data_IF_406329936669
#
_entry.id   IF_406329936669
#
_cell.length_a   1.000
_cell.length_b   1.000
_cell.length_c   1.000
_cell.angle_alpha   90.00
_cell.angle_beta   90.00
_cell.angle_gamma   90.00
#
_symmetry.space_group_name_H-M   'P 1'
#
loop_
_entity.id
_entity.type
_entity.pdbx_description
1 polymer ?
#
# COMPACT_ATOMS: atom_id res chain seq x y z
N UNK A 1 28.34 0.28 -6.47
CA UNK A 1 28.23 -0.96 -6.68
C UNK A 1 28.75 -1.60 -6.04
N UNK A 2 28.09 -3.02 -5.10
CA UNK A 2 28.96 -3.89 -4.09
C UNK A 2 29.39 -5.06 -5.20
N UNK A 3 30.50 -4.86 -5.47
CA UNK A 3 31.18 -6.50 -6.04
C UNK A 3 30.65 -6.61 -7.38
N UNK A 4 30.45 -5.74 -8.21
CA UNK A 4 29.85 -5.45 -10.10
C UNK A 4 30.19 -6.59 -10.29
N UNK A 5 29.58 -7.33 -11.41
CA UNK A 5 29.38 -8.24 -12.19
C UNK A 5 30.35 -7.71 -13.47
N UNK A 6 31.22 -8.00 -14.47
CA UNK A 6 31.34 -7.06 -15.68
C UNK A 6 30.38 -6.58 -16.34
N UNK A 7 29.12 -7.02 -16.55
CA UNK A 7 28.22 -6.83 -17.12
C UNK A 7 27.39 -5.26 -16.41
N UNK A 8 27.16 -5.38 -15.02
CA UNK A 8 26.58 -4.30 -14.14
C UNK A 8 27.55 -2.99 -14.34
N UNK A 9 29.11 -3.44 -14.31
CA UNK A 9 30.13 -2.21 -14.34
C UNK A 9 29.89 -1.32 -16.17
N UNK A 10 29.96 -2.20 -16.95
CA UNK A 10 29.56 -1.89 -18.04
C UNK A 10 28.51 -1.46 -18.96
N UNK A 11 27.43 -1.75 -17.84
CA UNK A 11 25.84 -0.75 -17.84
C UNK A 11 25.98 -0.16 -17.31
N UNK A 12 27.05 0.80 -16.24
CA UNK A 12 27.04 1.69 -15.98
C UNK A 12 28.12 2.56 -16.61
N UNK A 13 29.04 2.13 -17.21
CA UNK A 13 30.09 2.71 -17.98
C UNK A 13 29.32 3.28 -19.62
N UNK A 14 28.41 2.41 -19.97
CA UNK A 14 28.06 3.22 -21.48
C UNK A 14 26.49 3.47 -21.23
N UNK A 15 26.36 4.42 -20.15
CA UNK A 15 25.34 5.18 -19.65
C UNK A 15 25.44 6.54 -20.72
N UNK A 16 24.35 7.46 -21.23
CA UNK A 16 24.21 8.50 -22.47
C UNK A 16 24.70 9.36 -21.21
N UNK A 17 24.70 9.65 -19.82
CA UNK A 17 24.79 10.28 -18.47
C UNK A 17 25.87 10.26 -18.64
N UNK A 18 27.24 11.23 -18.86
CA UNK A 18 28.42 10.84 -18.78
C UNK A 18 29.06 11.52 -17.46
N UNK A 19 28.13 12.33 -16.88
CA UNK A 19 28.82 13.24 -15.39
C UNK A 19 28.58 11.74 -14.38
N UNK A 20 29.17 10.64 -14.26
CA UNK A 20 29.00 9.51 -13.24
C UNK A 20 30.41 9.02 -12.94
N UNK A 21 30.56 9.24 -11.14
CA UNK A 21 31.35 8.52 -10.45
C UNK A 21 31.17 7.09 -10.25
N UNK A 22 31.81 6.58 -10.67
CA UNK A 22 31.33 4.50 -10.64
C UNK A 22 32.30 4.06 -9.20
N UNK A 23 32.01 3.86 -8.24
CA UNK A 23 32.30 3.16 -7.44
C UNK A 23 32.19 1.67 -6.89
N UNK A 24 33.14 0.44 -7.55
CA UNK A 24 33.02 -0.22 -7.10
C UNK A 24 33.41 -1.04 -6.00
N UNK A 25 33.17 -1.70 -4.86
CA UNK A 25 33.38 -1.56 -3.16
C UNK A 25 33.27 -2.88 -3.39
N UNK A 26 34.39 -3.34 -2.36
CA UNK A 26 34.57 -4.99 -1.85
C UNK A 26 34.72 -4.41 -0.48
N UNK A 27 33.73 -5.19 0.35
CA UNK A 27 33.68 -4.98 1.76
C UNK A 27 32.95 -6.72 2.37
N UNK A 28 32.67 -6.59 3.02
CA UNK A 28 32.42 -7.94 3.70
C UNK A 28 31.05 -8.31 3.36
N UNK A 29 29.88 -7.22 3.57
CA UNK A 29 28.28 -6.93 3.54
C UNK A 29 28.09 -6.33 2.16
N UNK A 30 27.09 -5.80 1.62
CA UNK A 30 26.63 -4.96 0.87
C UNK A 30 26.38 -3.39 1.42
N UNK A 31 26.20 -3.89 2.92
CA UNK A 31 25.80 -2.50 3.70
C UNK A 31 27.09 -1.66 3.94
N UNK A 32 28.08 -2.34 4.04
CA UNK A 32 29.44 -2.32 4.38
C UNK A 32 30.20 -0.90 3.35
N UNK A 33 29.59 -2.22 1.77
CA UNK A 33 29.84 -1.29 0.57
C UNK A 33 29.29 -0.18 0.65
N UNK A 34 28.38 -0.13 0.74
CA UNK A 34 27.14 1.19 0.38
C UNK A 34 27.54 2.29 1.33
N UNK A 35 27.42 2.06 2.42
CA UNK A 35 28.43 3.13 3.39
C UNK A 35 29.74 3.82 3.13
N UNK A 36 30.62 2.80 3.01
CA UNK A 36 32.15 3.49 2.30
C UNK A 36 31.63 4.06 1.30
N UNK A 37 31.11 3.68 0.42
CA UNK A 37 30.52 4.45 -0.97
C UNK A 37 30.09 5.50 -0.88
N UNK A 38 28.80 5.81 0.22
CA UNK A 38 28.52 7.32 0.46
C UNK A 38 29.35 7.95 0.86
N UNK A 39 30.13 7.64 1.93
CA UNK A 39 31.88 8.31 2.01
C UNK A 39 32.57 9.07 1.43
N UNK A 40 33.02 7.83 0.12
CA UNK A 40 33.40 8.23 -0.82
C UNK A 40 32.79 9.57 -1.99
N UNK A 41 31.28 9.32 -1.88
CA UNK A 41 30.73 9.59 -3.18
C UNK A 41 30.62 11.31 -3.26
N UNK A 42 30.79 12.25 -4.18
CA UNK A 42 31.32 13.45 -4.76
C UNK A 42 30.08 13.63 -5.46
N UNK A 43 29.74 12.92 -5.81
CA UNK A 43 28.12 13.18 -6.88
C UNK A 43 26.83 14.31 -5.53
N UNK A 44 26.34 15.06 -6.48
CA UNK A 44 25.24 15.75 -5.42
C UNK A 44 24.18 14.71 -5.67
N UNK A 45 23.99 13.49 -6.29
CA UNK A 45 22.80 12.24 -6.25
C UNK A 45 24.24 11.07 -5.97
N UNK A 46 23.40 9.83 -5.67
CA UNK A 46 24.12 9.10 -5.52
C UNK A 46 22.94 7.99 -5.88
N UNK A 47 23.29 6.10 -5.87
CA UNK A 47 22.65 5.67 -6.31
C UNK A 47 23.15 3.89 -6.16
N UNK A 48 22.66 2.94 -5.34
CA UNK A 48 23.41 1.72 -5.21
C UNK A 48 22.65 0.30 -6.58
N UNK A 49 23.57 -0.26 -6.48
CA UNK A 49 23.31 -1.50 -7.39
C UNK A 49 23.89 -2.57 -6.72
N UNK A 50 23.00 -3.54 -6.61
CA UNK A 50 23.43 -4.93 -6.89
C UNK A 50 24.70 -5.74 -7.65
N UNK A 51 25.15 -6.36 -7.26
CA UNK A 51 26.42 -6.58 -8.35
C UNK A 51 25.78 -7.64 -9.87
N UNK A 52 24.62 -7.97 -9.90
CA UNK A 52 24.48 -8.35 -11.49
C UNK A 52 22.83 -7.48 -11.81
N UNK A 53 22.88 -6.50 -10.93
CA UNK A 53 21.84 -5.46 -12.19
C UNK A 53 22.63 -5.10 -13.22
N UNK A 54 21.68 -4.79 -14.22
CA UNK A 54 21.95 -3.95 -15.48
C UNK A 54 21.22 -2.85 -15.39
N UNK A 55 22.07 -1.92 -16.12
CA UNK A 55 20.77 -0.69 -16.69
C UNK A 55 20.95 -0.43 -17.50
N UNK A 56 19.55 0.01 -18.12
CA UNK A 56 19.46 0.69 -19.41
C UNK A 56 20.69 2.10 -19.93
N UNK A 57 20.65 2.07 -21.40
CA UNK A 57 22.02 2.75 -21.64
C UNK A 57 21.28 4.04 -20.99
N UNK A 58 19.86 5.27 -20.89
CA UNK A 58 19.56 5.75 -21.11
C UNK A 58 19.09 5.82 -19.34
N UNK A 59 19.09 5.05 -18.78
CA UNK A 59 18.17 5.26 -16.84
C UNK A 59 18.52 6.29 -16.16
N UNK A 60 20.17 6.28 -16.41
CA UNK A 60 20.97 7.71 -15.18
C UNK A 60 20.16 8.98 -15.88
N UNK A 61 20.30 9.24 -16.75
CA UNK A 61 19.53 10.07 -18.53
C UNK A 61 18.48 10.70 -17.75
N UNK A 62 17.68 9.43 -17.71
CA UNK A 62 16.16 10.01 -17.72
C UNK A 62 15.73 10.48 -16.29
N UNK A 63 16.59 9.11 -15.21
CA UNK A 63 16.34 9.45 -13.67
C UNK A 63 16.31 11.10 -13.50
N UNK A 64 17.80 11.43 -14.11
CA UNK A 64 18.74 12.94 -13.60
C UNK A 64 17.29 13.76 -13.84
N UNK A 65 16.82 13.82 -15.31
CA UNK A 65 15.85 14.74 -15.55
C UNK A 65 15.09 14.63 -15.39
N UNK A 66 14.36 13.55 -14.63
CA UNK A 66 13.10 13.24 -13.83
C UNK A 66 13.34 14.31 -12.58
N UNK A 67 14.79 13.86 -11.51
CA UNK A 67 15.33 14.91 -10.18
C UNK A 67 14.97 16.27 -10.85
N UNK A 68 15.28 16.77 -11.90
CA UNK A 68 15.51 18.15 -11.95
C UNK A 68 14.36 18.90 -12.42
N UNK A 69 13.67 18.01 -13.39
CA UNK A 69 12.15 18.89 -13.60
C UNK A 69 11.24 18.56 -12.03
N UNK A 70 11.04 17.62 -11.58
CA UNK A 70 10.16 17.34 -10.11
C UNK A 70 10.80 18.04 -8.84
N UNK A 71 12.74 18.68 -9.15
CA UNK A 71 12.65 18.91 -7.62
C UNK A 71 12.39 18.05 -6.38
N UNK A 72 12.62 16.73 -6.46
CA UNK A 72 12.52 15.83 -5.97
C UNK A 72 13.55 15.23 -5.08
N UNK A 73 14.23 14.45 -3.89
CA UNK A 73 15.16 14.48 -3.07
C UNK A 73 15.43 12.65 -3.66
N UNK A 74 14.38 12.28 -4.50
CA UNK A 74 14.49 10.75 -4.49
C UNK A 74 13.58 10.30 -6.02
N UNK A 75 14.12 9.53 -6.29
CA UNK A 75 13.66 9.02 -8.12
C UNK A 75 13.63 7.54 -7.87
N UNK A 76 13.00 6.81 -8.61
CA UNK A 76 12.92 5.34 -8.71
C UNK A 76 12.15 5.14 -10.04
N UNK A 77 12.26 4.11 -10.63
CA UNK A 77 12.21 3.37 -12.16
C UNK A 77 11.27 1.93 -11.93
N UNK A 78 10.50 1.67 -13.00
CA UNK A 78 9.97 0.27 -13.87
C UNK A 78 11.18 -0.65 -13.45
N UNK A 79 11.23 -1.87 -12.95
CA UNK A 79 12.09 -2.84 -13.45
C UNK A 79 11.91 -3.93 -13.76
N UNK A 80 12.53 -5.28 -14.27
CA UNK A 80 12.20 -6.60 -14.37
C UNK A 80 13.20 -7.39 -13.99
N UNK A 81 13.10 -8.37 -14.44
CA UNK A 81 14.28 -9.57 -13.81
C UNK A 81 14.62 -10.41 -14.83
N UNK A 82 15.80 -10.93 -14.66
CA UNK A 82 16.97 -11.37 -15.62
C UNK A 82 16.65 -12.67 -15.46
N UNK A 83 16.19 -13.31 -16.62
CA UNK A 83 16.47 -14.90 -16.60
C UNK A 83 17.02 -15.43 -18.03
N UNK A 84 18.63 -15.82 -17.57
CA UNK A 84 19.34 -16.47 -19.02
C UNK A 84 19.53 -15.20 -19.49
N UNK A 85 19.58 -14.64 -20.87
CA UNK A 85 19.63 -13.97 -21.54
C UNK A 85 18.52 -13.28 -22.09
N UNK A 86 17.65 -13.37 -21.05
CA UNK A 86 16.42 -12.41 -21.80
C UNK A 86 15.97 -11.51 -20.19
N UNK A 87 14.58 -10.76 -20.37
CA UNK A 87 14.18 -9.90 -19.55
C UNK A 87 12.95 -10.23 -19.56
N UNK A 88 12.61 -10.68 -18.26
CA UNK A 88 10.73 -11.35 -17.75
C UNK A 88 10.42 -10.77 -16.99
N UNK A 89 9.23 -10.35 -16.92
CA UNK A 89 8.21 -10.07 -15.81
C UNK A 89 8.17 -8.63 -15.31
N UNK A 90 8.14 -7.62 -16.47
CA UNK A 90 8.21 -6.31 -16.26
C UNK A 90 7.36 -5.90 -15.07
N UNK A 91 8.30 -5.17 -14.44
CA UNK A 91 6.95 -4.44 -12.80
C UNK A 91 6.60 -2.65 -12.97
N UNK A 92 5.63 -3.21 -13.67
CA UNK A 92 5.04 -1.32 -13.45
C UNK A 92 5.05 -1.27 -11.91
N UNK A 93 5.73 -0.33 -11.28
CA UNK A 93 5.52 -0.05 -10.12
C UNK A 93 4.13 1.46 -10.17
N UNK A 94 3.45 1.24 -9.00
CA UNK A 94 2.67 2.14 -8.64
C UNK A 94 3.49 3.50 -8.11
N UNK A 95 3.02 4.70 -8.39
CA UNK A 95 3.20 5.95 -7.52
C UNK A 95 3.50 5.99 -6.13
N UNK A 96 4.61 6.73 -5.62
CA UNK A 96 5.01 7.04 -4.12
C UNK A 96 4.23 6.30 -3.29
N UNK A 97 4.34 5.49 -2.31
CA UNK A 97 2.98 5.54 -1.21
C UNK A 97 3.58 4.78 0.21
N UNK A 98 4.07 5.30 1.18
CA UNK A 98 4.49 5.44 2.42
C UNK A 98 4.28 3.72 2.85
N UNK A 99 2.84 3.63 2.49
CA UNK A 99 2.04 2.22 3.01
C UNK A 99 2.11 0.89 2.18
N UNK A 100 2.27 1.45 1.26
CA UNK A 100 2.66 0.61 0.35
C UNK A 100 3.86 -0.01 0.29
N UNK A 101 5.01 0.77 0.20
CA UNK A 101 6.22 0.70 0.75
C UNK A 101 6.70 -0.28 1.79
N UNK A 102 5.72 0.06 3.12
CA UNK A 102 5.75 -0.47 4.04
C UNK A 102 4.89 -1.92 4.22
N UNK A 103 3.94 -2.45 3.39
CA UNK A 103 3.68 -3.48 3.50
C UNK A 103 4.17 -4.03 2.41
N UNK A 104 5.15 -4.16 1.32
CA UNK A 104 6.28 -4.89 0.60
C UNK A 104 7.42 -3.94 0.11
N UNK A 105 8.29 -4.38 -0.22
CA UNK A 105 9.55 -3.48 -0.90
C UNK A 105 9.52 -3.82 -2.82
N UNK A 106 8.75 -2.52 -2.92
CA UNK A 106 8.75 -2.41 -4.65
C UNK A 106 9.21 -1.47 -5.54
N UNK A 107 9.81 -0.82 -4.43
CA UNK A 107 11.20 0.20 -4.91
C UNK A 107 12.38 -0.69 -5.21
N UNK A 108 12.87 -0.60 -6.80
CA UNK A 108 14.33 -0.97 -6.92
C UNK A 108 15.54 -0.37 -7.09
N UNK A 109 15.78 0.09 -8.35
CA UNK A 109 16.72 0.74 -8.56
C UNK A 109 16.31 2.57 -8.71
N UNK A 110 17.06 3.41 -7.78
CA UNK A 110 16.59 4.43 -7.37
C UNK A 110 17.80 5.53 -7.48
N UNK A 111 17.44 6.71 -7.78
CA UNK A 111 18.64 7.68 -7.11
C UNK A 111 18.39 8.80 -6.31
N UNK A 112 19.07 9.14 -5.52
CA UNK A 112 18.61 9.78 -4.38
C UNK A 112 19.12 10.92 -4.40
N UNK A 113 19.09 11.88 -3.33
CA UNK A 113 19.95 13.18 -2.69
C UNK A 113 21.30 12.82 -1.64
N UNK A 114 22.21 12.52 -2.36
CA UNK A 114 23.50 12.29 -1.94
C UNK A 114 23.65 12.63 -0.12
N UNK A 115 23.46 13.97 0.48
CA UNK A 115 23.71 14.31 1.48
C UNK A 115 22.75 13.53 2.53
N UNK A 116 21.43 13.53 2.13
CA UNK A 116 20.39 13.12 2.79
C UNK A 116 20.27 11.66 2.88
N UNK A 117 21.05 10.82 1.75
CA UNK A 117 21.09 9.66 1.73
C UNK A 117 22.70 9.30 3.10
N UNK A 118 23.40 10.31 3.05
CA UNK A 118 24.53 9.81 3.99
C UNK A 118 23.91 10.53 5.34
N UNK A 119 23.22 10.81 5.64
CA UNK A 119 22.42 11.32 6.97
C UNK A 119 21.81 9.96 7.69
N UNK A 120 21.26 9.22 6.03
CA UNK A 120 20.30 7.60 6.81
C UNK A 120 21.42 6.98 6.84
N UNK A 121 22.04 6.71 6.09
CA UNK A 121 23.17 5.65 5.95
C UNK A 121 22.79 4.13 6.23
N UNK A 122 23.24 2.96 6.02
CA UNK A 122 22.54 1.81 5.70
C UNK A 122 23.25 0.86 7.14
N UNK A 123 22.20 -0.30 7.47
CA UNK A 123 22.34 -1.06 8.86
C UNK A 123 23.16 -2.00 8.23
N UNK A 124 24.19 -2.28 8.96
CA UNK A 124 25.30 -3.23 8.87
C UNK A 124 24.92 -4.34 9.32
N UNK A 125 24.08 -4.57 10.46
CA UNK A 125 23.34 -5.65 11.21
C UNK A 125 22.45 -6.22 10.09
N UNK A 126 21.80 -5.66 8.95
CA UNK A 126 21.12 -6.57 8.25
C UNK A 126 22.17 -7.33 6.71
N UNK A 127 21.81 -8.07 6.37
CA UNK A 127 22.57 -9.55 5.20
C UNK A 127 21.58 -9.14 3.69
N UNK A 128 20.72 -9.24 3.92
CA UNK A 128 19.74 -9.62 2.86
C UNK A 128 18.46 -8.55 2.72
N UNK A 129 18.40 -7.26 3.61
CA UNK A 129 17.42 -6.41 3.43
C UNK A 129 17.79 -4.88 3.63
N UNK A 130 19.23 -4.45 3.93
CA UNK A 130 19.72 -3.67 4.10
C UNK A 130 18.91 -2.25 2.98
N UNK A 131 18.74 -3.03 2.16
CA UNK A 131 18.36 -1.59 1.30
C UNK A 131 16.59 -1.36 1.69
N UNK A 132 15.92 -2.21 2.14
CA UNK A 132 14.65 -2.12 2.26
C UNK A 132 14.41 -1.67 3.52
N UNK A 133 15.61 -1.82 4.51
CA UNK A 133 15.35 -0.53 6.00
C UNK A 133 15.85 0.43 5.68
N UNK A 134 16.96 0.86 4.76
CA UNK A 134 17.66 2.51 4.37
C UNK A 134 16.16 2.77 3.65
N UNK A 135 15.49 2.39 2.13
CA UNK A 135 14.46 2.95 1.78
C UNK A 135 12.84 3.26 3.02
N UNK A 136 13.01 2.47 3.81
CA UNK A 136 11.95 2.87 4.99
C UNK A 136 12.09 3.99 5.52
N UNK A 137 13.63 3.99 6.34
CA UNK A 137 14.06 5.63 7.07
C UNK A 137 14.16 6.84 6.17
N UNK A 138 14.62 6.38 4.90
CA UNK A 138 14.92 7.90 3.87
C UNK A 138 13.55 7.96 3.60
N UNK A 139 12.76 7.41 2.99
CA UNK A 139 11.50 7.74 2.84
C UNK A 139 10.39 7.88 4.16
N UNK A 140 10.66 8.14 5.07
CA UNK A 140 10.33 9.01 6.62
C UNK A 140 10.25 9.93 6.44
N UNK A 141 11.90 10.55 6.50
CA UNK A 141 12.73 11.33 6.35
C UNK A 141 12.40 12.44 5.20
N UNK A 142 12.10 12.09 4.06
CA UNK A 142 12.23 12.76 2.83
C UNK A 142 10.91 12.42 2.17
N UNK A 143 9.63 13.10 1.99
CA UNK A 143 8.45 12.97 1.04
C UNK A 143 8.50 13.07 -0.39
N UNK A 144 9.09 13.94 -1.17
CA UNK A 144 9.68 14.76 -2.10
C UNK A 144 10.12 13.19 -3.38
N UNK A 145 9.25 12.42 -3.42
CA UNK A 145 9.83 11.11 -4.54
C UNK A 145 9.04 11.12 -5.50
N UNK A 146 9.41 11.30 -6.36
CA UNK A 146 9.00 10.97 -8.39
C UNK A 146 9.29 9.31 -8.97
N UNK A 147 8.78 9.18 -9.48
CA UNK A 147 9.17 7.80 -10.56
C UNK A 147 9.25 8.47 -11.81
N UNK A 148 9.94 7.34 -12.52
CA UNK A 148 9.54 7.57 -14.15
C UNK A 148 9.08 6.39 -14.57
N UNK A 149 8.03 6.38 -15.17
CA UNK A 149 7.38 5.47 -16.10
C UNK A 149 7.87 4.65 -16.72
N UNK A 150 9.19 4.01 -16.93
CA UNK A 150 9.75 3.26 -17.51
C UNK A 150 10.76 2.01 -17.05
N UNK A 151 10.85 0.93 -17.64
CA UNK A 151 11.90 -0.28 -16.97
C UNK A 151 13.10 0.50 -17.24
N UNK A 152 13.83 0.41 -16.82
CA UNK A 152 15.16 0.94 -16.74
C UNK A 152 16.67 0.03 -15.95
N UNK A 153 16.11 -1.04 -14.83
CA UNK A 153 16.82 -1.61 -14.30
C UNK A 153 16.40 -2.79 -14.64
N UNK A 154 17.35 -3.85 -14.96
CA UNK A 154 17.03 -5.07 -15.09
C UNK A 154 17.82 -6.17 -14.03
N UNK A 155 16.99 -6.81 -12.80
CA UNK A 155 17.60 -7.13 -11.97
C UNK A 155 17.46 -8.64 -11.79
N UNK A 156 18.56 -8.88 -10.57
CA UNK A 156 18.16 -10.60 -10.61
C UNK A 156 17.18 -10.91 -9.50
N UNK A 157 16.17 -11.93 -9.77
CA UNK A 157 15.10 -12.27 -8.75
C UNK A 157 16.00 -12.37 -6.96
N UNK A 158 15.53 -11.45 -6.26
CA UNK A 158 16.02 -11.45 -4.96
C UNK A 158 14.80 -12.43 -4.26
N UNK A 159 15.26 -13.79 -3.48
CA UNK A 159 15.07 -14.07 -2.30
C UNK A 159 14.69 -13.21 -1.11
N UNK A 160 13.61 -13.13 -0.86
CA UNK A 160 13.30 -12.15 0.55
C UNK A 160 13.34 -12.80 2.16
N UNK A 161 14.35 -12.24 2.90
CA UNK A 161 14.64 -12.63 3.80
C UNK A 161 13.65 -12.23 5.17
N UNK A 162 12.06 -13.26 5.39
CA UNK A 162 11.02 -12.67 5.88
C UNK A 162 11.52 -12.50 7.51
N UNK A 163 12.34 -12.86 8.29
CA UNK A 163 13.07 -12.53 9.20
C UNK A 163 13.40 -11.10 9.90
N UNK A 164 14.61 -10.57 8.56
CA UNK A 164 15.26 -9.52 8.27
C UNK A 164 13.94 -8.15 8.15
N UNK A 165 13.33 -8.71 7.50
CA UNK A 165 11.68 -7.83 7.18
C UNK A 165 10.87 -7.53 8.46
N UNK A 166 10.18 -8.66 9.26
CA UNK A 166 9.38 -8.66 9.93
C UNK A 166 9.88 -7.40 11.16
N UNK A 167 11.73 -7.44 11.35
CA UNK A 167 12.68 -7.04 12.55
C UNK A 167 12.62 -5.53 12.14
N UNK A 168 12.84 -5.17 10.20
CA UNK A 168 12.81 -4.25 10.14
C UNK A 168 11.57 -3.04 9.74
N UNK A 169 10.37 -4.24 9.79
CA UNK A 169 9.20 -3.51 9.64
C UNK A 169 8.80 -2.93 10.97
N UNK A 170 8.47 -3.65 12.02
CA UNK A 170 8.41 -3.66 13.60
C UNK A 170 9.53 -2.81 14.41
N UNK A 171 11.20 -1.93 13.89
CA UNK A 171 11.64 -0.80 14.47
C UNK A 171 11.02 0.12 13.55
N UNK A 172 10.20 0.14 12.41
CA UNK A 172 9.63 1.15 11.52
C UNK A 172 8.10 1.71 12.33
N UNK A 173 7.32 0.93 12.61
CA UNK A 173 5.92 0.69 12.96
C UNK A 173 6.29 1.71 14.10
N UNK A 174 7.97 1.15 14.85
CA UNK A 174 7.44 2.41 16.26
C UNK A 174 8.13 3.27 16.57
N UNK A 175 9.15 3.46 15.46
CA UNK A 175 10.01 4.91 15.20
C UNK A 175 8.43 5.86 14.78
N UNK A 176 7.55 5.28 13.53
CA UNK A 176 6.36 6.25 13.37
C UNK A 176 5.33 6.27 14.43
N UNK A 177 5.46 5.44 15.70
CA UNK A 177 4.22 5.55 16.35
C UNK A 177 2.95 5.09 16.03
N UNK A 178 3.18 3.86 15.41
CA UNK A 178 2.32 3.12 14.59
C UNK A 178 1.27 1.72 15.38
N UNK A 179 0.31 1.94 16.02
CA UNK A 179 -0.13 0.98 16.99
C UNK A 179 -0.07 -0.54 16.35
N UNK A 180 0.46 -1.10 15.38
CA UNK A 180 0.60 -2.75 15.24
C UNK A 180 2.02 -3.62 15.31
N UNK A 181 1.25 -4.83 14.97
CA UNK A 181 3.06 -5.63 15.01
C UNK A 181 2.96 -6.04 13.88
N UNK A 182 4.17 -7.14 13.80
CA UNK A 182 4.25 -8.13 12.47
C UNK A 182 3.96 -9.05 13.08
N UNK A 183 3.23 -9.92 11.54
CA UNK A 183 3.30 -11.23 12.04
C UNK A 183 4.49 -12.47 11.54
N UNK A 184 4.25 -13.68 11.43
CA UNK A 184 5.27 -14.89 11.39
C UNK A 184 5.34 -14.58 9.57
N UNK A 185 4.52 -14.28 8.81
CA UNK A 185 4.33 -13.60 7.37
C UNK A 185 4.88 -12.37 6.84
N UNK A 186 5.38 -11.64 7.81
CA UNK A 186 5.79 -10.48 7.53
C UNK A 186 4.88 -9.24 7.61
N UNK A 187 3.55 -9.74 7.29
CA UNK A 187 2.62 -8.87 7.46
C UNK A 187 2.18 -7.78 8.81
N UNK A 188 1.61 -6.67 8.50
CA UNK A 188 1.21 -5.83 9.52
C UNK A 188 -0.24 -6.08 9.96
N UNK A 189 0.13 -6.34 11.52
CA UNK A 189 -1.39 -6.45 11.87
C UNK A 189 -1.62 -5.42 13.21
N UNK A 190 -2.55 -4.40 12.52
CA UNK A 190 -2.90 -2.92 13.37
C UNK A 190 -3.68 -3.64 15.02
N UNK A 191 -3.24 -3.00 16.08
CA UNK A 191 -3.74 -2.91 17.18
C UNK A 191 -4.15 -1.37 17.34
N UNK A 192 -5.63 -0.92 16.54
CA UNK A 192 -5.75 0.53 17.07
C UNK A 192 -6.45 0.83 18.00
N UNK A 193 -6.71 1.70 18.69
CA UNK A 193 -7.50 2.43 19.55
C UNK A 193 -9.13 1.76 19.14
N UNK A 194 -9.56 1.38 20.43
CA UNK A 194 -11.01 1.23 20.07
C UNK A 194 -12.06 2.18 20.28
N UNK A 195 -11.84 3.37 18.68
CA UNK A 195 -12.53 4.46 19.04
C UNK A 195 -13.81 4.05 17.99
N UNK A 196 -15.11 4.51 18.31
CA UNK A 196 -16.49 3.91 17.81
C UNK A 196 -16.44 4.10 16.27
N UNK A 197 -17.27 2.92 15.56
CA UNK A 197 -17.30 2.33 14.17
C UNK A 197 -19.33 3.13 14.26
N UNK A 198 -19.51 3.98 13.53
CA UNK A 198 -21.32 3.95 12.99
C UNK A 198 -21.01 3.16 11.20
N UNK A 199 -21.83 2.13 11.27
CA UNK A 199 -21.88 1.77 9.99
C UNK A 199 -23.59 2.08 9.57
N UNK A 200 -22.92 2.73 8.75
CA UNK A 200 -24.36 3.28 8.03
C UNK A 200 -24.65 2.05 6.93
N UNK A 201 -26.17 1.93 6.62
CA UNK A 201 -26.40 0.80 5.81
C UNK A 201 -27.46 1.90 4.98
N UNK A 202 -27.49 2.13 3.85
CA UNK A 202 -28.50 2.17 3.28
C UNK A 202 -29.61 0.91 2.40
N UNK A 203 -31.04 1.29 2.42
CA UNK A 203 -31.43 -0.21 1.98
C UNK A 203 -32.78 0.42 1.91
N UNK A 204 -33.32 -0.67 1.00
CA UNK A 204 -34.85 -0.53 0.14
C UNK A 204 -35.26 -2.20 -0.21
N UNK A 205 -36.54 -1.91 0.02
CA UNK A 205 -36.92 -3.59 -0.48
C UNK A 205 -36.56 -4.72 -0.62
N UNK A 206 -35.27 -4.93 0.49
CA UNK A 206 -33.87 -5.92 0.19
C UNK A 206 -33.73 -6.82 1.45
N UNK A 207 -34.54 -7.32 2.14
CA UNK A 207 -34.57 -7.27 3.42
C UNK A 207 -33.90 -8.50 3.51
N UNK A 208 -33.90 -9.74 2.97
CA UNK A 208 -32.86 -11.08 2.66
C UNK A 208 -31.30 -10.67 2.51
N UNK A 209 -30.97 -9.63 2.00
CA UNK A 209 -29.58 -9.21 1.73
C UNK A 209 -29.30 -8.91 3.07
N UNK A 210 -30.30 -7.21 3.05
CA UNK A 210 -29.72 -6.63 4.61
C UNK A 210 -29.47 -7.99 5.68
N UNK A 211 -30.13 -8.63 5.75
CA UNK A 211 -30.27 -9.79 6.96
C UNK A 211 -29.04 -10.30 7.06
N UNK A 212 -28.31 -10.80 5.82
CA UNK A 212 -27.15 -11.27 5.39
C UNK A 212 -25.97 -11.19 5.81
N UNK A 213 -25.74 -9.35 4.92
CA UNK A 213 -25.59 -8.33 5.14
C UNK A 213 -25.10 -8.44 6.93
N UNK A 214 -25.97 -8.01 7.94
CA UNK A 214 -25.80 -7.68 9.54
C UNK A 214 -25.60 -8.65 9.97
N UNK A 215 -26.13 -9.96 9.86
CA UNK A 215 -25.58 -11.55 10.50
C UNK A 215 -24.11 -11.59 9.94
N UNK A 216 -23.64 -11.03 8.88
CA UNK A 216 -22.30 -11.45 8.65
C UNK A 216 -21.44 -10.31 9.34
N UNK A 217 -21.87 -9.01 9.63
CA UNK A 217 -21.15 -8.61 10.20
C UNK A 217 -21.21 -8.66 11.88
N UNK A 218 -22.15 -9.12 12.11
CA UNK A 218 -22.40 -9.67 13.89
C UNK A 218 -21.18 -11.00 13.96
N UNK A 219 -21.52 -11.94 13.11
CA UNK A 219 -20.70 -13.26 13.41
C UNK A 219 -19.34 -13.28 12.89
N UNK A 220 -18.98 -12.23 11.92
CA UNK A 220 -17.58 -12.37 11.18
C UNK A 220 -16.71 -10.77 12.05
N UNK A 221 -17.36 -10.03 12.79
CA UNK A 221 -16.46 -8.68 13.44
C UNK A 221 -15.50 -9.11 14.79
N UNK A 222 -14.46 -9.07 15.33
CA UNK A 222 -13.78 -9.21 16.00
C UNK A 222 -13.84 -7.82 16.75
N UNK A 223 -13.90 -6.53 15.89
CA UNK A 223 -13.72 -5.30 16.37
C UNK A 223 -15.19 -5.22 17.36
N UNK A 224 -14.74 -4.80 18.53
CA UNK A 224 -15.97 -4.72 19.60
C UNK A 224 -17.01 -3.42 19.18
N UNK A 225 -16.17 -2.53 19.51
CA UNK A 225 -16.65 -1.20 19.28
C UNK A 225 -17.37 -0.18 18.17
N UNK A 226 -18.63 -0.84 17.53
CA UNK A 226 -19.30 -0.29 16.68
C UNK A 226 -21.14 -0.16 17.09
N UNK A 227 -21.53 0.27 16.30
CA UNK A 227 -22.66 0.38 15.76
C UNK A 227 -23.19 0.22 14.56
N UNK A 228 -24.70 -0.23 14.28
CA UNK A 228 -25.01 -0.27 13.32
C UNK A 228 -26.18 0.78 13.02
N UNK A 229 -26.32 1.58 11.60
CA UNK A 229 -27.60 2.56 11.39
C UNK A 229 -27.84 1.98 10.08
N UNK A 230 -29.17 1.28 10.27
CA UNK A 230 -30.62 1.23 8.40
C UNK A 230 -30.91 2.05 8.37
N UNK A 231 -30.41 3.04 7.02
CA UNK A 231 -31.53 4.01 6.91
C UNK A 231 -32.00 3.51 5.56
N UNK A 232 -33.81 3.11 5.91
CA UNK A 232 -34.56 2.60 5.35
C UNK A 232 -35.49 3.75 4.37
N UNK A 233 -34.83 3.37 2.67
CA UNK A 233 -35.87 4.85 1.97
C UNK A 233 -37.37 4.18 1.69
N UNK A 234 -38.15 3.69 2.59
CA UNK A 234 -39.12 3.24 2.39
C UNK A 234 -39.86 2.08 1.90
N UNK A 235 -39.42 1.15 2.36
CA UNK A 235 -39.99 -0.66 1.74
C UNK A 235 -41.13 -0.78 2.66
N UNK A 236 -41.95 -1.53 1.94
CA UNK A 236 -42.92 -1.86 1.58
C UNK A 236 -43.53 -3.24 2.75
N UNK A 237 -41.92 -4.02 2.67
CA UNK A 237 -42.52 -5.27 3.45
C UNK A 237 -42.18 -5.27 4.71
N UNK A 238 -43.48 -5.87 5.25
CA UNK A 238 -43.53 -5.87 7.07
C UNK A 238 -42.40 -6.25 7.50
N UNK A 239 -41.94 -7.64 6.90
CA UNK A 239 -40.64 -8.10 7.77
C UNK A 239 -39.51 -7.12 7.96
N UNK A 240 -39.25 -5.99 6.98
CA UNK A 240 -38.35 -5.36 7.23
C UNK A 240 -38.71 -4.57 9.08
N UNK A 241 -39.75 -4.24 9.00
CA UNK A 241 -39.78 -3.44 10.45
C UNK A 241 -39.96 -4.09 11.60
N UNK A 242 -40.08 -5.30 11.57
CA UNK A 242 -40.10 -6.77 12.16
C UNK A 242 -38.20 -7.20 12.48
N UNK A 243 -37.66 -7.17 11.57
CA UNK A 243 -36.14 -7.11 11.74
C UNK A 243 -35.78 -6.09 13.01
N UNK A 244 -36.46 -4.40 12.82
CA UNK A 244 -35.32 -3.66 13.26
C UNK A 244 -35.31 -4.01 15.04
N UNK A 245 -35.92 -5.35 15.61
CA UNK A 245 -35.84 -5.56 17.10
C UNK A 245 -34.88 -6.20 16.73
N UNK A 246 -34.43 -7.41 16.13
CA UNK A 246 -33.14 -8.14 16.39
C UNK A 246 -32.16 -7.03 16.32
N UNK A 247 -31.61 -5.88 14.65
CA UNK A 247 -30.82 -4.74 15.21
C UNK A 247 -30.47 -3.73 16.55
N UNK A 248 -31.49 -3.96 16.77
CA UNK A 248 -31.64 -3.19 18.30
C UNK A 248 -31.16 -3.85 18.99
N UNK A 249 -30.85 -5.35 19.20
CA UNK A 249 -30.28 -6.10 20.05
C UNK A 249 -28.59 -6.26 19.77
N UNK A 250 -28.37 -5.51 18.64
CA UNK A 250 -26.98 -5.58 18.38
C UNK A 250 -26.32 -4.26 18.50
N UNK A 251 -26.98 -2.94 18.66
CA UNK A 251 -26.50 -1.65 19.04
C UNK A 251 -26.98 -1.27 17.70
N UNK A 252 -28.39 -1.51 17.30
CA UNK A 252 -28.53 -0.63 15.67
C UNK A 252 -29.27 0.03 16.10
N UNK A 253 -29.44 0.73 15.26
CA UNK A 253 -30.81 2.07 14.92
C UNK A 253 -31.22 1.95 13.79
N UNK A 254 -32.28 1.93 13.25
CA UNK A 254 -33.24 1.08 12.23
C UNK A 254 -34.22 3.08 11.65
N UNK A 255 -33.81 3.81 10.81
CA UNK A 255 -34.39 4.85 10.36
C UNK A 255 -35.21 4.64 9.25
N UNK A 256 -36.72 4.79 8.99
CA UNK A 256 -37.42 4.89 8.56
C UNK A 256 -37.92 6.07 7.79
N UNK A 257 -37.18 6.42 6.72
CA UNK A 257 -37.24 7.56 5.55
C UNK A 257 -38.09 7.43 3.77
N UNK A 258 -39.40 7.62 4.14
CA UNK A 258 -39.86 7.40 3.03
C UNK A 258 -39.61 8.36 1.93
N UNK A 259 -39.12 8.30 0.90
CA UNK A 259 -38.44 9.44 -0.40
C UNK A 259 -38.20 9.27 -1.79
N UNK A 260 -37.55 10.31 -2.77
CA UNK A 260 -37.35 9.57 -3.74
C UNK A 260 -36.05 9.00 -3.60
N UNK A 261 -35.76 8.20 -4.49
CA UNK A 261 -33.96 7.63 -4.29
C UNK A 261 -33.54 8.46 -4.25
N UNK A 262 -32.30 8.66 -3.48
CA UNK A 262 -31.56 9.62 -3.15
C UNK A 262 -29.99 8.81 -2.11
N UNK A 263 -29.27 8.21 -3.08
CA UNK A 263 -28.19 7.80 -2.03
C UNK A 263 -27.34 8.31 -1.14
N UNK A 264 -26.85 9.26 -1.97
CA UNK A 264 -26.14 10.64 -0.71
C UNK A 264 -26.92 10.99 0.66
N UNK A 265 -28.36 11.00 -0.04
CA UNK A 265 -29.12 11.98 1.14
C UNK A 265 -29.37 10.59 2.24
N UNK A 266 -29.77 9.17 1.70
CA UNK A 266 -29.91 8.41 2.80
C UNK A 266 -28.45 8.03 3.51
N UNK A 267 -26.73 8.56 3.14
CA UNK A 267 -25.78 8.30 3.61
C UNK A 267 -25.66 9.82 4.57
N UNK A 268 -26.41 10.60 4.29
CA UNK A 268 -26.44 11.61 5.01
C UNK A 268 -27.00 11.43 6.69
N UNK A 269 -28.00 11.32 6.21
CA UNK A 269 -29.09 10.59 7.33
C UNK A 269 -28.65 9.63 8.24
N UNK A 270 -28.09 8.68 7.60
CA UNK A 270 -26.97 7.62 8.64
C UNK A 270 -25.95 8.65 9.52
N UNK A 271 -25.31 9.38 8.83
CA UNK A 271 -24.28 10.03 9.37
C UNK A 271 -24.38 11.02 10.39
N UNK A 272 -25.69 11.89 10.19
CA UNK A 272 -26.46 12.67 11.23
C UNK A 272 -27.04 12.26 12.41
N UNK A 273 -27.18 10.71 12.25
CA UNK A 273 -27.69 9.80 13.23
C UNK A 273 -26.65 9.14 13.89
N UNK A 274 -24.91 9.04 13.40
CA UNK A 274 -24.24 8.55 14.33
C UNK A 274 -23.52 8.98 15.12
N UNK A 275 -22.84 8.17 16.38
CA UNK A 275 -22.12 8.31 17.10
C UNK A 275 -20.41 7.86 17.33
N UNK A 276 -19.98 7.45 16.39
CA UNK A 276 -18.98 6.98 16.22
C UNK A 276 -18.47 7.78 15.80
N UNK A 277 -16.86 7.65 15.80
CA UNK A 277 -15.73 8.46 15.44
C UNK A 277 -15.43 8.92 14.01
N UNK A 278 -15.88 7.10 13.45
CA UNK A 278 -15.61 6.90 12.46
C UNK A 278 -17.17 6.92 11.49
N UNK A 279 -17.07 6.48 10.47
CA UNK A 279 -18.85 6.39 9.65
C UNK A 279 -17.66 5.38 8.58
N UNK A 280 -18.71 4.20 8.34
CA UNK A 280 -18.13 3.35 7.43
C UNK A 280 -19.93 3.01 6.61
N UNK A 281 -19.93 3.98 5.60
CA UNK A 281 -20.74 3.60 4.31
C UNK A 281 -20.76 1.92 3.76
N UNK A 282 -21.90 1.46 3.86
CA UNK A 282 -21.81 -0.10 3.70
C UNK A 282 -22.74 -0.12 3.05
N UNK A 283 -22.73 -0.58 1.42
CA UNK A 283 -24.31 -1.33 1.04
C UNK A 283 -24.65 -2.71 1.16
N UNK A 284 -25.82 -2.76 1.77
CA UNK A 284 -26.79 -3.54 2.06
C UNK A 284 -26.66 -5.23 1.34
N UNK A 285 -26.00 -5.64 0.30
CA UNK A 285 -25.57 -6.51 -0.36
C UNK A 285 -23.98 -7.59 -0.43
N UNK A 286 -23.48 -6.32 0.94
CA UNK A 286 -22.18 -6.71 1.57
C UNK A 286 -22.44 -8.00 2.52
N UNK A 287 -21.47 -8.95 2.22
CA UNK A 287 -20.92 -10.00 3.17
C UNK A 287 -19.73 -10.04 3.66
N UNK A 288 -19.64 -9.81 5.09
CA UNK A 288 -17.92 -9.92 5.69
C UNK A 288 -17.87 -11.50 5.61
N UNK A 289 -16.35 -11.70 5.54
CA UNK A 289 -16.07 -13.00 4.85
C UNK A 289 -14.38 -12.99 5.87
N UNK A 290 -13.61 -12.01 6.67
CA UNK A 290 -12.63 -11.21 7.20
C UNK A 290 -13.12 -11.41 8.60
N UNK A 291 -12.82 -11.82 9.83
CA UNK A 291 -13.06 -10.93 11.35
C UNK A 291 -12.20 -10.16 11.66
N UNK A 292 -11.07 -9.48 11.15
CA UNK A 292 -10.32 -8.52 10.93
C UNK A 292 -10.59 -7.54 10.55
N UNK A 293 -11.18 -7.39 9.51
CA UNK A 293 -11.80 -6.40 8.39
C UNK A 293 -11.90 -4.82 9.15
N UNK A 294 -12.85 -4.82 9.86
CA UNK A 294 -12.68 -3.33 10.31
C UNK A 294 -11.59 -2.85 11.75
N UNK A 295 -10.80 -4.05 12.12
CA UNK A 295 -9.86 -3.90 12.87
C UNK A 295 -8.90 -3.23 12.18
N UNK A 296 -8.72 -3.82 10.88
CA UNK A 296 -7.72 -3.29 9.31
C UNK A 296 -8.00 -2.03 9.05
N UNK A 297 -9.17 -1.90 8.94
CA UNK A 297 -9.79 -0.40 8.74
C UNK A 297 -9.45 0.71 9.41
N UNK A 298 -9.90 0.84 10.42
CA UNK A 298 -9.69 1.52 11.61
C UNK A 298 -8.08 1.64 11.63
N UNK A 299 -7.36 0.94 11.55
CA UNK A 299 -5.93 1.17 11.53
C UNK A 299 -5.38 1.92 10.70
N UNK A 300 -5.77 1.64 9.45
CA UNK A 300 -5.25 2.79 8.59
C UNK A 300 -5.95 4.00 8.55
N UNK A 301 -7.34 3.87 9.31
CA UNK A 301 -8.16 5.38 9.79
C UNK A 301 -7.30 6.20 10.57
N UNK A 302 -6.46 5.61 11.96
CA UNK A 302 -5.97 6.19 12.65
C UNK A 302 -4.46 6.93 12.16
N UNK A 303 -4.05 6.49 10.88
CA UNK A 303 -2.80 6.98 10.64
C UNK A 303 -3.01 8.29 10.22
N UNK A 304 -1.94 9.17 11.00
CA UNK A 304 -2.62 11.10 10.69
C UNK A 304 -2.74 11.61 9.55
N UNK A 305 -2.31 10.98 8.37
CA UNK A 305 -2.15 11.70 6.52
C UNK A 305 -3.60 10.59 6.00
N UNK A 306 -4.13 9.36 7.00
CA UNK A 306 -5.44 8.92 5.96
C UNK A 306 -6.68 9.41 6.21
N UNK A 307 -7.43 9.94 5.30
CA UNK A 307 -8.11 10.68 5.15
C UNK A 307 -9.77 9.68 4.99
N UNK A 308 -9.81 8.94 4.02
CA UNK A 308 -10.80 7.83 3.59
C UNK A 308 -10.06 6.23 3.57
N UNK A 309 -10.44 5.34 3.78
CA UNK A 309 -10.12 3.66 3.37
C UNK A 309 -11.56 3.09 3.05
N UNK A 310 -10.73 2.47 2.21
CA UNK A 310 -11.43 1.55 1.35
C UNK A 310 -11.21 -0.02 0.94
N UNK A 311 -11.86 -0.73 1.37
CA UNK A 311 -11.80 -2.28 1.17
C UNK A 311 -11.82 -3.00 0.28
N UNK A 312 -11.06 -3.60 -0.09
CA UNK A 312 -11.33 -4.81 -1.01
C UNK A 312 -12.14 -5.65 -1.45
N UNK A 313 -12.48 -5.93 -2.26
CA UNK A 313 -14.25 -6.66 -2.38
C UNK A 313 -14.03 -7.74 -3.64
N UNK A 314 -14.24 -8.97 -3.67
CA UNK A 314 -14.49 -9.99 -4.47
C UNK A 314 -15.88 -9.94 -4.43
N UNK A 315 -16.13 -10.62 -5.88
CA UNK A 315 -17.32 -11.21 -6.23
C UNK A 315 -17.98 -12.84 -5.57
N UNK A 316 -19.08 -13.23 -5.01
CA UNK A 316 -19.09 -14.36 -4.18
C UNK A 316 -19.04 -15.39 -4.93
N UNK A 317 -19.07 -15.36 -6.32
CA UNK A 317 -19.05 -16.54 -7.04
C UNK A 317 -17.88 -17.07 -7.47
N UNK A 318 -16.72 -15.69 -7.82
CA UNK A 318 -15.68 -16.31 -8.45
C UNK A 318 -14.37 -16.30 -7.46
N UNK A 319 -14.86 -15.90 -6.71
CA UNK A 319 -13.63 -14.60 -5.79
C UNK A 319 -12.99 -14.13 -6.54
N UNK A 320 -13.49 -13.37 -7.94
CA UNK A 320 -12.29 -12.31 -8.57
C UNK A 320 -12.66 -10.73 -7.95
N UNK A 321 -11.78 -10.42 -8.51
CA UNK A 321 -11.36 -8.95 -7.58
C UNK A 321 -12.70 -8.39 -8.33
N UNK A 322 -13.82 -7.72 -7.48
CA UNK A 322 -14.90 -6.28 -7.60
C UNK A 322 -14.15 -5.02 -7.35
N UNK A 323 -13.49 -4.57 -6.71
CA UNK A 323 -12.93 -3.35 -6.39
C UNK A 323 -11.89 -3.69 -5.18
N UNK A 324 -10.97 -3.05 -5.42
CA UNK A 324 -9.50 -3.00 -5.11
C UNK A 324 -8.91 -1.19 -5.37
N UNK A 325 -9.95 -0.26 -5.49
CA UNK A 325 -9.44 0.90 -5.92
C UNK A 325 -10.25 1.38 -7.18
N UNK A 326 -9.90 2.97 -7.85
CA UNK A 326 -10.75 3.80 -8.77
C UNK A 326 -9.42 4.49 -9.47
N UNK A 327 -9.49 4.60 -10.99
CA UNK A 327 -8.28 4.61 -11.89
C UNK A 327 -9.09 5.77 -12.80
N UNK A 328 -8.82 6.98 -12.75
CA UNK A 328 -9.58 7.83 -13.98
C UNK A 328 -8.64 7.49 -15.29
N UNK A 329 -9.87 7.14 -15.94
CA UNK A 329 -9.07 6.72 -17.81
C UNK A 329 -10.34 7.84 -18.14
N UNK A 330 -10.15 8.31 -19.55
CA UNK A 330 -10.36 8.90 -20.48
C UNK A 330 -11.92 9.16 -20.66
N UNK A 331 -12.48 7.47 -20.70
CA UNK A 331 -13.75 7.56 -20.10
C UNK A 331 -14.63 7.84 -19.05
N UNK A 332 -14.29 8.00 -18.09
CA UNK A 332 -14.47 8.03 -16.64
C UNK A 332 -13.91 7.16 -15.51
N UNK A 333 -14.37 7.43 -14.68
CA UNK A 333 -13.52 6.41 -13.42
C UNK A 333 -13.89 5.07 -13.34
N UNK A 334 -12.67 3.72 -13.74
CA UNK A 334 -13.31 2.39 -13.43
C UNK A 334 -12.44 1.71 -12.10
N UNK A 335 -12.86 0.80 -11.91
CA UNK A 335 -12.32 0.09 -11.07
C UNK A 335 -11.46 -0.93 -11.27
N UNK A 336 -10.17 -0.79 -10.60
CA UNK A 336 -9.03 -1.50 -10.54
C UNK A 336 -9.08 -3.06 -10.60
N UNK A 337 -7.95 -3.71 -11.81
CA UNK A 337 -8.12 -4.94 -11.86
C UNK A 337 -9.92 -5.74 -11.74
N UNK A 338 -10.62 -5.23 -11.75
CA UNK A 338 -12.18 -5.49 -11.95
C UNK A 338 -12.09 -6.95 -12.72
N UNK A 339 -13.10 -7.72 -12.36
CA UNK A 339 -13.38 -9.46 -12.76
C UNK A 339 -11.75 -10.01 -12.90
N UNK A 340 -10.75 -9.68 -12.29
CA UNK A 340 -9.16 -10.32 -12.27
C UNK A 340 -9.01 -11.50 -11.20
N UNK A 341 -8.66 -12.55 -11.41
CA UNK A 341 -8.44 -13.26 -10.02
C UNK A 341 -7.75 -12.62 -9.09
N UNK A 342 -8.17 -12.86 -7.42
CA UNK A 342 -7.44 -12.45 -6.48
C UNK A 342 -5.98 -13.05 -6.62
N UNK A 343 -5.31 -12.39 -5.95
CA UNK A 343 -3.78 -12.87 -6.06
C UNK A 343 -2.60 -11.62 -6.02
N UNK A 344 -1.54 -12.24 -5.61
CA UNK A 344 -0.59 -10.89 -5.30
C UNK A 344 0.12 -10.49 -6.09
N UNK A 345 -0.30 -10.09 -7.09
CA UNK A 345 0.45 -9.68 -8.50
C UNK A 345 0.08 -8.32 -8.81
N UNK A 346 -0.93 -7.61 -7.99
CA UNK A 346 -1.57 -6.54 -8.89
C UNK A 346 -1.22 -4.99 -7.86
N UNK A 347 0.04 -4.92 -7.53
CA UNK A 347 0.51 -3.93 -6.84
C UNK A 347 1.68 -3.17 -7.52
#
# INVERSE_FOLDING_TARGET
VHNGSSKTIESVENQIYTNIQLLNIFEETKAKSFNKGLTLADGEYVSFLNSEDILEKNAVYEMVKCLNKKMCSMVYCDDDTISGEKYVNPFFKPCFSPHTLLSFCYIGFSIFDCDKAKNVGFNCDYKDEEYYDFLLKYTNENKDISKVDRVLCHKKEHIENIEEIRTIKQSILMTRNIRATVDEGGNIVFRPDEEMVSIVIPSKDNVNMLKTCINSIVENTEYGNYEIIVVDNGSNDENSKKYVDKISKVNGKYIYEKMDFNFSKMCNIGAENSQGKYILFLNDDIEVTDSKWLTEMVGYCQLPETGAVGAKLLYPDTKNIQHCGVINIQNGPVHCFGNMPDGDYYF
#
